data_IF_830704896102
#
_entry.id   IF_830704896102
#
_cell.length_a   1.000
_cell.length_b   1.000
_cell.length_c   1.000
_cell.angle_alpha   90.00
_cell.angle_beta   90.00
_cell.angle_gamma   90.00
#
_symmetry.space_group_name_H-M   'P 1'
#
loop_
_entity.id
_entity.type
_entity.pdbx_description
1 polymer ?
#
# COMPACT_ATOMS: atom_id res chain seq x y z
N UNK A 1 -58.18 -18.31 8.18
CA UNK A 1 -56.65 -18.54 8.70
C UNK A 1 -55.89 -17.55 8.20
N UNK A 2 -55.33 -17.08 8.42
CA UNK A 2 -54.39 -15.97 7.46
C UNK A 2 -52.79 -16.02 8.30
N UNK A 3 -52.44 -17.25 7.41
CA UNK A 3 -50.69 -16.81 7.66
C UNK A 3 -49.54 -15.35 7.34
N UNK A 4 -49.19 -15.27 8.54
CA UNK A 4 -48.92 -14.12 9.00
C UNK A 4 -46.74 -14.83 8.10
N UNK A 5 -46.49 -14.53 6.80
CA UNK A 5 -45.28 -14.32 6.84
C UNK A 5 -44.32 -13.37 7.46
N UNK A 6 -43.62 -13.55 8.21
CA UNK A 6 -42.61 -12.61 8.76
C UNK A 6 -41.30 -12.76 8.11
N UNK A 7 -41.37 -11.65 7.11
CA UNK A 7 -39.63 -12.10 6.10
C UNK A 7 -38.88 -10.76 7.45
N UNK A 8 -38.33 -12.12 8.10
CA UNK A 8 -36.61 -11.57 8.70
C UNK A 8 -35.57 -10.97 7.66
N UNK A 9 -35.68 -9.86 7.26
CA UNK A 9 -34.72 -9.31 6.43
C UNK A 9 -33.36 -9.29 7.26
N UNK A 10 -32.50 -10.43 7.39
CA UNK A 10 -31.35 -10.34 7.94
C UNK A 10 -30.37 -9.42 7.57
N UNK A 11 -30.40 -8.02 7.65
CA UNK A 11 -29.15 -7.09 7.16
C UNK A 11 -27.83 -7.79 7.83
N UNK A 12 -26.88 -8.37 6.78
CA UNK A 12 -25.98 -8.98 7.25
C UNK A 12 -25.06 -7.66 7.05
N UNK A 13 -24.66 -6.80 8.13
CA UNK A 13 -23.63 -6.02 8.46
C UNK A 13 -22.54 -6.85 8.49
N UNK A 14 -22.14 -7.13 6.94
CA UNK A 14 -20.69 -7.35 6.83
C UNK A 14 -19.82 -5.98 7.54
N UNK A 15 -19.67 -6.30 8.93
CA UNK A 15 -17.90 -5.72 9.07
C UNK A 15 -16.97 -5.94 8.07
N UNK A 16 -17.16 -4.70 6.98
CA UNK A 16 -16.22 -4.80 5.40
C UNK A 16 -14.99 -4.40 6.41
N UNK A 17 -13.70 -5.41 6.96
CA UNK A 17 -12.59 -4.96 6.96
C UNK A 17 -12.09 -3.99 5.40
N UNK A 18 -12.14 -3.09 5.59
CA UNK A 18 -11.96 -2.02 4.21
C UNK A 18 -10.52 -2.40 4.06
N UNK A 19 -10.22 -3.26 2.84
CA UNK A 19 -8.75 -3.42 2.06
C UNK A 19 -9.19 -2.06 0.89
N UNK A 20 -7.85 -1.73 0.89
CA UNK A 20 -7.35 -0.79 -0.06
C UNK A 20 -7.46 -1.19 -1.20
N UNK A 21 -8.48 -0.80 -2.52
CA UNK A 21 -8.43 -1.06 -3.72
C UNK A 21 -6.68 -0.67 -4.34
N UNK A 22 -6.14 -1.88 -4.74
CA UNK A 22 -4.77 -1.94 -5.41
C UNK A 22 -4.69 -1.03 -6.53
N UNK A 23 -5.73 -0.38 -7.39
CA UNK A 23 -5.68 0.17 -8.24
C UNK A 23 -6.31 1.16 -8.15
N UNK A 24 -6.65 2.78 -7.02
CA UNK A 24 -7.12 3.47 -6.47
C UNK A 24 -6.48 4.70 -7.77
N UNK A 25 -7.26 5.11 -8.27
CA UNK A 25 -7.21 6.75 -9.34
C UNK A 25 -6.98 7.80 -8.34
N UNK A 26 -7.67 7.88 -7.32
CA UNK A 26 -7.27 9.17 -6.11
C UNK A 26 -6.00 9.34 -6.48
N UNK A 27 -5.08 8.14 -6.28
CA UNK A 27 -3.54 8.36 -6.26
C UNK A 27 -2.88 9.41 -7.42
N UNK A 28 -3.13 9.94 -8.52
CA UNK A 28 -3.02 10.29 -9.70
C UNK A 28 -3.44 11.72 -9.40
N UNK A 29 -4.61 12.24 -8.37
CA UNK A 29 -4.27 13.64 -7.81
C UNK A 29 -4.50 13.92 -5.96
N UNK A 30 -4.22 13.07 -5.83
CA UNK A 30 -4.37 13.49 -4.19
C UNK A 30 -2.90 14.04 -4.03
N UNK A 31 -3.12 14.95 -2.55
CA UNK A 31 -1.88 15.22 -2.40
C UNK A 31 -1.18 14.46 -0.74
N UNK A 32 -0.15 14.40 -1.04
CA UNK A 32 0.73 12.94 0.24
C UNK A 32 0.45 14.48 1.64
N UNK A 33 -0.42 13.54 2.35
CA UNK A 33 0.17 13.95 3.88
C UNK A 33 1.78 13.82 4.31
N UNK A 34 2.02 13.10 4.02
CA UNK A 34 3.60 13.33 4.54
C UNK A 34 4.39 12.65 3.41
N UNK A 35 6.09 12.95 3.64
CA UNK A 35 7.07 12.33 2.53
C UNK A 35 8.23 12.23 3.45
N UNK A 36 8.36 10.80 3.09
CA UNK A 36 8.93 10.28 4.27
C UNK A 36 9.77 8.63 3.58
N UNK A 37 11.26 8.80 3.96
CA UNK A 37 12.10 7.49 3.18
C UNK A 37 11.29 6.51 3.97
N UNK A 38 11.73 5.29 2.80
CA UNK A 38 10.74 3.86 3.36
C UNK A 38 11.69 3.50 4.75
N UNK A 39 12.62 3.66 5.11
CA UNK A 39 13.43 3.49 6.67
C UNK A 39 12.26 4.40 7.76
N UNK A 40 11.90 5.40 7.26
CA UNK A 40 11.52 6.02 8.58
C UNK A 40 10.23 5.81 8.38
N UNK A 41 9.43 5.35 7.76
CA UNK A 41 7.95 4.74 7.44
C UNK A 41 7.87 3.00 8.19
N UNK A 42 8.95 2.42 7.96
CA UNK A 42 8.30 0.92 8.86
C UNK A 42 9.07 1.38 10.05
N UNK A 43 10.26 2.14 10.52
CA UNK A 43 10.25 2.63 12.01
C UNK A 43 9.24 3.69 12.23
N UNK A 44 8.23 3.89 11.64
CA UNK A 44 7.49 4.45 12.43
C UNK A 44 6.37 3.35 12.95
N UNK A 45 6.30 2.82 12.12
CA UNK A 45 5.20 1.03 12.34
C UNK A 45 5.71 0.19 13.30
N UNK A 46 7.26 0.22 13.81
CA UNK A 46 7.73 -0.86 14.30
C UNK A 46 7.83 0.22 15.66
N UNK A 47 8.13 1.33 16.03
CA UNK A 47 7.83 1.88 16.81
C UNK A 47 6.72 2.68 17.77
N UNK A 48 5.78 2.89 17.28
CA UNK A 48 4.26 3.06 17.34
C UNK A 48 3.79 2.82 16.74
N UNK A 49 2.88 1.67 16.75
CA UNK A 49 2.39 0.99 15.41
C UNK A 49 0.80 1.72 15.52
N UNK A 50 0.00 2.30 16.79
CA UNK A 50 -1.10 2.97 16.57
C UNK A 50 -1.00 4.00 16.56
N UNK A 51 -0.16 4.84 16.36
CA UNK A 51 0.30 6.54 16.23
C UNK A 51 0.52 6.30 14.58
N UNK A 52 1.23 5.67 13.80
CA UNK A 52 1.43 5.30 12.18
C UNK A 52 0.38 4.77 11.81
N UNK A 53 -0.46 3.99 12.50
CA UNK A 53 -1.54 3.79 11.84
C UNK A 53 -2.68 5.01 11.33
N UNK A 54 -2.62 5.43 12.64
CA UNK A 54 -3.75 6.53 12.51
C UNK A 54 -3.33 7.99 11.65
N UNK A 55 -2.06 7.92 11.61
CA UNK A 55 -1.31 8.89 10.97
C UNK A 55 -1.18 8.37 9.08
N UNK A 56 -0.89 7.55 9.13
CA UNK A 56 -0.63 7.25 7.36
C UNK A 56 -1.81 5.61 6.87
N UNK A 57 -2.60 4.90 7.62
CA UNK A 57 -3.32 4.51 6.65
C UNK A 57 -4.39 5.25 6.49
N UNK A 58 -4.99 4.75 5.16
CA UNK A 58 -6.06 4.95 4.42
C UNK A 58 -5.45 6.65 3.38
N UNK A 59 -4.36 7.52 4.12
CA UNK A 59 -3.53 7.99 3.58
C UNK A 59 -2.38 8.24 2.28
N UNK A 60 -2.46 9.40 1.42
CA UNK A 60 -1.55 9.17 0.07
C UNK A 60 -0.37 9.40 1.13
N UNK A 61 0.53 8.67 0.50
CA UNK A 61 1.98 8.71 1.08
C UNK A 61 2.89 9.22 0.33
N UNK A 62 4.02 10.26 0.00
CA UNK A 62 5.37 9.86 -1.02
C UNK A 62 6.99 9.06 0.17
N UNK A 63 6.95 8.60 -0.62
CA UNK A 63 7.83 7.59 0.40
C UNK A 63 9.32 6.97 -0.99
N UNK A 64 10.76 7.49 -0.10
CA UNK A 64 11.56 6.90 -0.87
C UNK A 64 12.67 6.00 -0.34
N UNK A 65 13.15 5.52 -1.38
CA UNK A 65 13.46 4.35 -1.16
C UNK A 65 15.09 3.55 -1.91
N UNK A 66 15.28 2.37 -1.56
CA UNK A 66 15.97 1.78 -2.55
C UNK A 66 15.66 0.50 -2.44
N UNK A 67 15.38 0.10 -3.96
CA UNK A 67 14.72 -1.20 -4.66
C UNK A 67 15.57 -2.28 -4.46
N UNK A 68 15.04 -3.28 -3.67
CA UNK A 68 15.53 -4.36 -3.84
C UNK A 68 16.16 -5.28 -4.56
N UNK A 69 16.25 -6.49 -4.38
CA UNK A 69 16.31 -7.44 -5.25
C UNK A 69 14.96 -7.91 -5.78
N UNK A 70 14.75 -7.62 -7.53
CA UNK A 70 13.17 -7.45 -8.11
C UNK A 70 12.97 -9.23 -8.11
N UNK A 71 11.60 -9.50 -7.87
CA UNK A 71 11.08 -10.64 -7.99
C UNK A 71 11.22 -10.92 -9.88
N UNK A 72 11.22 -12.15 -10.07
CA UNK A 72 11.43 -12.52 -11.54
C UNK A 72 9.96 -12.21 -12.16
N UNK A 73 8.74 -12.55 -11.44
CA UNK A 73 7.38 -11.99 -11.79
C UNK A 73 7.35 -10.71 -11.72
N UNK A 74 8.03 -9.88 -11.73
CA UNK A 74 7.63 -8.19 -11.24
C UNK A 74 6.64 -8.02 -12.32
N UNK A 75 6.81 -8.26 -13.57
CA UNK A 75 6.04 -7.71 -14.16
C UNK A 75 5.08 -8.20 -14.33
N UNK A 76 4.43 -9.29 -14.16
CA UNK A 76 2.97 -9.60 -13.67
C UNK A 76 2.82 -9.30 -12.64
N UNK A 77 3.16 -9.21 -11.57
CA UNK A 77 2.83 -8.82 -10.02
C UNK A 77 2.65 -7.35 -9.91
N UNK A 78 3.66 -6.80 -10.19
CA UNK A 78 3.98 -5.38 -10.11
C UNK A 78 4.12 -5.03 -8.74
N UNK A 79 4.74 -5.97 -8.02
CA UNK A 79 5.24 -6.13 -6.63
C UNK A 79 6.25 -6.11 -6.37
N UNK A 80 7.25 -5.11 -5.47
CA UNK A 80 8.70 -5.30 -5.48
C UNK A 80 8.81 -4.62 -3.73
N UNK A 81 9.96 -5.04 -3.28
CA UNK A 81 10.27 -4.23 -2.18
C UNK A 81 11.41 -3.29 -1.73
N UNK A 82 10.97 -2.24 -1.39
CA UNK A 82 12.24 -1.05 -1.00
C UNK A 82 12.64 -1.54 0.38
N UNK A 83 14.06 -0.83 0.31
CA UNK A 83 14.94 -1.17 1.65
C UNK A 83 14.80 -0.39 2.72
N UNK A 84 14.15 -0.83 3.95
CA UNK A 84 13.93 -0.61 5.12
C UNK A 84 14.36 -0.42 6.29
N UNK A 85 15.89 -0.39 6.00
CA UNK A 85 16.92 -0.77 6.94
C UNK A 85 17.62 -2.55 6.81
N UNK A 86 18.03 -2.61 7.89
CA UNK A 86 19.05 -4.44 7.84
C UNK A 86 18.00 -5.29 7.93
N UNK A 87 17.08 -5.21 9.23
CA UNK A 87 15.80 -5.91 9.44
C UNK A 87 14.25 -5.69 9.00
N UNK A 88 13.46 -6.84 8.77
CA UNK A 88 12.30 -6.39 8.69
C UNK A 88 11.37 -5.88 10.18
N UNK A 89 10.21 -5.08 9.70
CA UNK A 89 9.87 -5.14 8.10
C UNK A 89 10.72 -4.31 6.98
N UNK A 90 10.13 -4.72 6.02
CA UNK A 90 10.46 -3.92 5.12
C UNK A 90 9.31 -3.11 4.54
N UNK A 91 9.78 -2.33 2.96
CA UNK A 91 8.55 -1.59 2.68
C UNK A 91 8.04 -2.73 1.21
N UNK A 92 6.57 -2.90 1.49
CA UNK A 92 6.17 -3.78 0.48
C UNK A 92 5.40 -2.89 -1.00
N UNK A 93 6.16 -2.43 -2.03
CA UNK A 93 5.02 -1.53 -3.19
C UNK A 93 4.44 -2.33 -4.03
N UNK A 94 2.87 -2.00 -4.14
CA UNK A 94 1.99 -2.52 -5.35
C UNK A 94 2.26 -1.22 -6.69
N UNK A 95 2.62 -1.57 -7.57
CA UNK A 95 2.05 -0.20 -8.44
C UNK A 95 0.29 -0.34 -8.86
N UNK A 96 0.19 0.79 -9.28
CA UNK A 96 -0.91 0.88 -10.16
C UNK A 96 -0.97 0.24 -11.51
N UNK A 97 -1.67 -0.44 -11.69
CA UNK A 97 -1.40 -1.05 -13.47
C UNK A 97 -1.66 -0.03 -14.44
N UNK A 98 -2.33 1.58 -14.62
CA UNK A 98 -2.08 2.01 -15.44
C UNK A 98 -0.65 2.59 -15.82
N UNK A 99 0.34 2.64 -14.84
CA UNK A 99 1.78 2.85 -14.90
C UNK A 99 3.00 2.06 -14.35
N UNK A 100 2.54 0.54 -14.61
CA UNK A 100 3.19 -0.37 -13.94
C UNK A 100 4.18 -0.58 -15.02
N UNK A 101 3.79 -0.67 -16.60
CA UNK A 101 4.80 -1.11 -17.21
C UNK A 101 5.58 -0.18 -17.63
N UNK A 102 5.66 0.69 -17.79
CA UNK A 102 6.46 1.87 -17.51
C UNK A 102 7.58 2.23 -16.59
N UNK A 103 7.04 1.80 -15.20
CA UNK A 103 7.85 1.97 -14.15
C UNK A 103 9.29 0.54 -13.62
N UNK A 104 8.38 -0.32 -14.20
CA UNK A 104 8.87 -1.73 -13.86
C UNK A 104 10.37 -1.90 -15.07
N UNK A 105 9.33 -1.32 -16.13
CA UNK A 105 11.03 -0.98 -17.37
C UNK A 105 12.07 -1.03 -16.89
N UNK A 106 12.36 0.63 -16.04
CA UNK A 106 12.76 1.11 -15.59
C UNK A 106 13.57 0.48 -14.13
N UNK A 107 13.13 -0.44 -13.36
CA UNK A 107 13.60 -0.80 -12.19
C UNK A 107 14.82 -1.52 -12.11
N UNK A 108 15.73 -1.16 -11.23
CA UNK A 108 16.83 -1.68 -11.14
C UNK A 108 17.30 -2.17 -9.53
N UNK A 109 17.61 -2.94 -9.68
CA UNK A 109 18.18 -3.73 -7.97
C UNK A 109 19.07 -2.52 -7.74
N UNK A 110 19.18 -1.65 -6.44
CA UNK A 110 19.81 -1.14 -6.03
C UNK A 110 19.29 0.72 -6.17
N UNK A 111 18.28 0.91 -7.22
CA UNK A 111 18.46 2.29 -7.63
C UNK A 111 17.18 3.00 -6.55
N UNK A 112 17.70 4.57 -6.57
CA UNK A 112 16.54 5.08 -5.90
C UNK A 112 15.26 5.52 -6.36
N UNK A 113 14.11 5.12 -5.96
CA UNK A 113 13.12 5.50 -6.29
C UNK A 113 11.99 6.41 -5.08
N UNK A 114 11.37 6.83 -5.81
CA UNK A 114 10.63 8.25 -4.99
C UNK A 114 9.05 7.68 -5.45
N UNK A 115 8.19 7.49 -5.09
CA UNK A 115 6.42 6.82 -5.30
C UNK A 115 5.89 7.52 -4.54
N UNK A 116 4.17 7.78 -4.60
CA UNK A 116 3.37 8.46 -4.13
C UNK A 116 2.17 7.32 -4.11
N UNK A 117 2.09 6.63 -3.09
CA UNK A 117 1.26 5.88 -2.77
C UNK A 117 0.22 6.02 -1.42
N UNK A 118 -0.85 4.73 -1.41
CA UNK A 118 -1.90 4.51 -0.64
C UNK A 118 -1.51 3.53 0.35
N UNK A 119 -1.21 4.36 1.70
CA UNK A 119 -0.77 3.32 2.59
C UNK A 119 -1.61 2.63 3.27
N UNK A 120 -1.36 0.92 3.32
CA UNK A 120 -2.54 0.44 3.95
C UNK A 120 -2.53 -0.28 5.17
N UNK A 121 -1.01 -0.07 5.73
CA UNK A 121 -0.78 -0.80 6.97
C UNK A 121 0.52 -1.45 6.99
N UNK A 122 0.68 -1.68 8.28
CA UNK A 122 1.67 -3.00 8.66
C UNK A 122 0.83 -4.33 8.43
N UNK A 123 1.41 -5.35 7.79
CA UNK A 123 1.36 -6.72 7.67
C UNK A 123 2.14 -7.22 8.05
N UNK A 124 3.37 -8.17 7.13
CA UNK A 124 4.81 -8.90 7.49
C UNK A 124 5.86 -7.79 7.15
N UNK A 125 5.15 -7.15 6.38
CA UNK A 125 5.85 -6.14 5.63
C UNK A 125 4.37 -4.24 5.83
N UNK A 126 5.19 -3.33 5.27
CA UNK A 126 4.36 -2.12 5.51
C UNK A 126 3.92 -1.91 3.90
N UNK A 127 2.63 -1.89 3.17
CA UNK A 127 1.78 -2.37 2.49
C UNK A 127 1.59 -1.06 2.07
N UNK A 128 1.59 -0.56 0.63
CA UNK A 128 1.60 0.41 0.06
C UNK A 128 1.00 0.20 -1.44
N UNK A 129 0.19 0.26 -1.99
CA UNK A 129 -0.62 0.45 -2.53
C UNK A 129 -1.09 1.36 -3.83
N UNK A 130 -1.73 0.95 -4.84
CA UNK A 130 -2.09 2.49 -6.80
C UNK A 130 -0.71 3.15 -6.36
N UNK A 131 0.89 2.82 -6.24
CA UNK A 131 2.31 3.43 -6.07
C UNK A 131 1.66 3.97 -7.32
N UNK A 132 2.60 5.46 -7.64
CA UNK A 132 2.70 5.77 -9.12
C UNK A 132 4.32 6.87 -8.68
N UNK A 133 5.06 6.79 -9.93
CA UNK A 133 5.94 7.81 -9.88
C UNK A 133 4.76 9.31 -9.83
N UNK A 134 5.52 10.33 -8.76
CA UNK A 134 4.92 11.83 -8.33
C UNK A 134 4.84 12.66 -9.51
#
# INVERSE_FOLDING_TARGET
>A
MRTVAIVIAATCAAACAQTLPEHDNRIFTASPVAKLSAVDLAQAFTTDPDAARRRFVGEAIEVSGVVRVLPEDVAQTRRFQLHAGGSDPQVQVSLHEDRAEAIVKSLSPGQRLTLRCFCEGLSTHVQLKSCVVP
#
